data_IF_699522968338
#
_entry.id   IF_699522968338
#
_cell.length_a   1.000
_cell.length_b   1.000
_cell.length_c   1.000
_cell.angle_alpha   90.00
_cell.angle_beta   90.00
_cell.angle_gamma   90.00
#
_symmetry.space_group_name_H-M   'P 1'
#
loop_
_entity.id
_entity.type
_entity.pdbx_description
1 polymer ?
#
# COMPACT_ATOMS: atom_id res chain seq x y z
N UNK A 1 23.64 -4.22 -1.82
CA UNK A 1 22.01 -4.43 -1.92
C UNK A 1 21.52 -2.86 -2.24
N UNK A 2 21.42 -1.99 -1.38
CA UNK A 2 21.24 -0.48 -1.04
C UNK A 2 22.06 0.29 -2.55
N UNK A 3 23.29 0.28 -2.54
CA UNK A 3 24.16 0.69 -3.37
C UNK A 3 23.20 0.47 -5.02
N UNK A 4 23.41 -0.92 -5.22
CA UNK A 4 22.73 -1.74 -6.44
C UNK A 4 21.01 -0.89 -6.65
N UNK A 5 20.26 -0.99 -5.73
CA UNK A 5 18.77 -0.51 -5.80
C UNK A 5 19.21 0.96 -6.21
N UNK A 6 19.44 1.96 -5.70
CA UNK A 6 19.58 3.03 -5.88
C UNK A 6 19.98 3.07 -7.61
N UNK A 7 20.96 2.78 -7.69
CA UNK A 7 21.86 2.53 -9.35
C UNK A 7 21.21 1.48 -10.43
N UNK A 8 19.91 1.16 -9.41
CA UNK A 8 18.78 0.15 -10.86
C UNK A 8 19.93 -0.75 -11.08
N UNK A 9 20.97 -1.64 -10.80
CA UNK A 9 21.94 -2.22 -10.93
C UNK A 9 21.16 -3.97 -10.58
N UNK A 10 19.83 -4.58 -11.06
CA UNK A 10 19.35 -5.74 -10.76
C UNK A 10 20.18 -7.03 -11.19
N UNK A 11 21.03 -6.75 -11.62
CA UNK A 11 22.42 -8.16 -11.83
C UNK A 11 23.24 -7.96 -10.25
N UNK A 12 23.59 -6.91 -9.69
CA UNK A 12 24.44 -6.56 -8.40
C UNK A 12 23.50 -7.18 -7.30
N UNK A 13 21.82 -6.53 -7.49
CA UNK A 13 20.94 -6.56 -6.30
C UNK A 13 20.80 -7.84 -6.48
N UNK A 14 20.13 -9.10 -7.29
CA UNK A 14 19.84 -10.36 -7.85
C UNK A 14 21.20 -11.33 -7.11
N UNK A 15 22.84 -11.26 -7.77
CA UNK A 15 23.82 -11.89 -6.89
C UNK A 15 23.94 -11.77 -5.84
N UNK A 16 23.88 -10.48 -5.04
CA UNK A 16 24.15 -10.17 -3.64
C UNK A 16 22.48 -10.83 -3.08
N UNK A 17 21.62 -10.97 -3.02
CA UNK A 17 20.32 -11.43 -2.80
C UNK A 17 20.20 -13.02 -2.70
N UNK A 18 21.21 -13.77 -3.51
CA UNK A 18 21.20 -15.21 -3.67
C UNK A 18 22.60 -15.51 -2.88
N UNK A 19 23.11 -15.04 -2.45
CA UNK A 19 24.41 -15.12 -1.72
C UNK A 19 23.86 -16.17 -0.37
N UNK A 20 24.21 -16.83 -0.27
CA UNK A 20 24.08 -17.81 1.23
C UNK A 20 24.47 -17.06 2.55
N UNK A 21 25.20 -16.41 2.40
CA UNK A 21 25.50 -15.57 3.11
C UNK A 21 24.94 -14.34 3.91
N UNK A 22 24.69 -13.65 2.62
CA UNK A 22 23.68 -12.32 2.81
C UNK A 22 22.33 -13.16 3.33
N UNK A 23 21.44 -14.14 2.53
CA UNK A 23 20.14 -14.82 3.42
C UNK A 23 20.23 -15.02 4.72
N UNK A 24 21.31 -15.73 5.10
CA UNK A 24 21.60 -16.05 6.28
C UNK A 24 21.81 -14.92 7.33
N UNK A 25 22.16 -13.99 6.87
CA UNK A 25 22.85 -12.74 7.74
C UNK A 25 21.17 -11.60 7.87
N UNK A 26 20.68 -11.15 6.96
CA UNK A 26 19.60 -10.78 6.39
C UNK A 26 17.77 -11.31 6.59
N UNK A 27 18.29 -12.56 6.34
CA UNK A 27 16.73 -13.29 5.99
C UNK A 27 15.98 -13.60 4.76
N UNK A 28 15.57 -14.87 4.40
CA UNK A 28 15.06 -15.10 3.11
C UNK A 28 14.04 -13.51 2.71
N UNK A 29 13.09 -13.12 3.49
CA UNK A 29 12.39 -11.90 3.27
C UNK A 29 12.71 -11.14 2.55
N UNK A 30 14.01 -10.15 3.42
CA UNK A 30 14.64 -9.21 3.19
C UNK A 30 15.16 -9.40 1.99
N UNK A 31 15.49 -10.27 1.24
CA UNK A 31 16.36 -10.58 0.33
C UNK A 31 15.48 -10.87 -0.61
N UNK A 32 14.44 -11.92 -0.37
CA UNK A 32 13.37 -11.20 -1.68
C UNK A 32 12.94 -10.32 -1.80
N UNK A 33 12.67 -8.96 -1.09
CA UNK A 33 11.78 -8.18 -0.81
C UNK A 33 13.03 -7.04 -1.89
N UNK A 34 14.34 -7.07 -1.53
CA UNK A 34 15.21 -6.81 -2.78
C UNK A 34 15.30 -6.56 -3.93
N UNK A 35 15.34 -8.04 -4.44
CA UNK A 35 14.85 -8.60 -5.90
C UNK A 35 13.81 -8.20 -6.11
N UNK A 36 12.49 -7.97 -5.62
CA UNK A 36 11.06 -7.55 -5.85
C UNK A 36 11.27 -5.69 -6.31
N UNK A 37 11.60 -4.84 -5.28
CA UNK A 37 11.98 -4.07 -5.50
C UNK A 37 13.29 -3.55 -6.87
N UNK A 38 14.10 -4.57 -7.19
CA UNK A 38 15.04 -4.05 -7.98
C UNK A 38 14.08 -3.98 -9.36
N UNK A 39 13.55 -4.73 -9.36
CA UNK A 39 12.99 -5.82 -10.71
C UNK A 39 11.70 -4.60 -11.12
N UNK A 40 11.10 -4.06 -10.08
CA UNK A 40 9.93 -3.28 -10.54
C UNK A 40 10.71 -1.98 -11.26
N UNK A 41 12.05 -1.21 -10.24
CA UNK A 41 12.50 0.30 -10.87
C UNK A 41 12.96 0.03 -11.89
N UNK A 42 13.56 -1.37 -12.06
CA UNK A 42 14.17 -1.83 -13.67
C UNK A 42 13.43 -1.69 -14.95
N UNK A 43 11.77 -1.98 -14.65
CA UNK A 43 10.67 -2.49 -15.55
C UNK A 43 10.86 -3.53 -16.24
N UNK A 44 11.30 -5.00 -15.38
CA UNK A 44 11.48 -6.18 -16.05
C UNK A 44 10.23 -6.73 -15.02
N UNK A 45 9.11 -6.87 -16.35
CA UNK A 45 7.93 -7.31 -15.78
C UNK A 45 7.58 -8.68 -15.78
N UNK A 46 8.13 -9.76 -16.83
CA UNK A 46 7.92 -10.79 -16.49
C UNK A 46 8.60 -11.47 -14.83
N UNK A 47 10.22 -11.09 -14.78
CA UNK A 47 11.09 -11.71 -13.66
C UNK A 47 10.10 -10.53 -12.08
N UNK A 48 9.70 -9.88 -12.14
CA UNK A 48 8.82 -8.93 -11.06
C UNK A 48 7.53 -9.49 -10.95
N UNK A 49 6.75 -10.23 -11.88
CA UNK A 49 5.87 -11.03 -11.28
C UNK A 49 6.04 -12.29 -10.91
N UNK A 50 7.49 -13.26 -11.38
CA UNK A 50 7.77 -14.34 -10.89
C UNK A 50 8.19 -14.44 -9.53
N UNK A 51 8.75 -12.72 -9.35
CA UNK A 51 9.53 -12.59 -7.30
C UNK A 51 7.88 -12.48 -7.14
N UNK A 52 6.88 -11.74 -7.56
CA UNK A 52 6.06 -11.42 -6.68
C UNK A 52 5.07 -12.59 -6.31
N UNK A 53 4.95 -13.22 -7.42
CA UNK A 53 4.14 -14.83 -7.19
C UNK A 53 4.66 -15.63 -5.72
N UNK A 54 6.33 -15.67 -6.29
CA UNK A 54 7.33 -16.52 -5.35
C UNK A 54 7.07 -15.92 -3.76
N UNK A 55 7.13 -14.53 -3.97
CA UNK A 55 6.71 -13.50 -2.41
C UNK A 55 5.21 -14.78 -1.88
N UNK A 56 4.20 -14.58 -2.99
CA UNK A 56 2.94 -14.69 -2.45
C UNK A 56 2.85 -16.00 -2.17
N UNK A 57 3.51 -16.93 -2.95
CA UNK A 57 3.44 -18.20 -2.54
C UNK A 57 4.52 -18.46 -1.01
N UNK A 58 5.62 -17.93 -0.34
CA UNK A 58 6.50 -18.14 0.47
C UNK A 58 5.63 -18.51 1.46
N UNK A 59 6.02 -19.08 2.99
CA UNK A 59 5.66 -19.10 4.21
C UNK A 59 7.24 -18.54 4.37
N UNK A 60 6.91 -17.35 5.08
CA UNK A 60 8.08 -16.65 5.96
C UNK A 60 8.06 -16.72 7.64
N UNK A 61 9.39 -17.20 7.90
CA UNK A 61 9.35 -17.56 9.64
C UNK A 61 8.82 -17.03 10.33
N UNK A 62 8.59 -15.45 9.94
CA UNK A 62 7.69 -14.21 10.51
C UNK A 62 6.39 -14.26 9.90
N UNK A 63 5.34 -14.32 10.61
CA UNK A 63 3.81 -13.95 10.43
C UNK A 63 3.64 -12.68 9.80
N UNK A 64 4.44 -11.60 10.39
CA UNK A 64 4.28 -10.40 10.06
C UNK A 64 4.77 -10.10 9.27
N UNK A 65 5.98 -10.45 8.77
CA UNK A 65 7.00 -10.02 7.18
C UNK A 65 5.61 -10.40 6.37
N UNK A 66 4.99 -11.26 6.32
CA UNK A 66 3.84 -11.66 4.80
C UNK A 66 2.90 -10.29 4.99
N UNK A 67 2.58 -10.49 6.27
CA UNK A 67 1.14 -9.25 6.42
C UNK A 67 1.75 -8.08 6.29
N UNK A 68 2.64 -7.57 6.50
CA UNK A 68 3.57 -6.29 6.06
C UNK A 68 3.61 -6.08 4.42
N UNK A 69 3.95 -7.51 3.57
CA UNK A 69 4.32 -7.40 2.62
C UNK A 69 2.86 -7.27 1.69
N UNK A 70 1.90 -7.83 2.32
CA UNK A 70 0.71 -8.06 1.74
C UNK A 70 -0.26 -6.25 1.35
N UNK A 71 0.00 -6.03 2.77
CA UNK A 71 -0.75 -4.32 2.94
C UNK A 71 0.48 -3.26 2.25
N UNK A 72 1.87 -3.68 2.37
CA UNK A 72 2.49 -2.77 1.39
C UNK A 72 2.15 -2.52 0.40
N UNK A 73 2.18 -3.83 -0.60
CA UNK A 73 2.26 -3.84 -2.17
C UNK A 73 0.91 -3.34 -2.42
N UNK A 74 0.04 -4.36 -1.80
CA UNK A 74 -1.84 -4.20 -2.33
C UNK A 74 -1.85 -2.39 -2.41
N UNK A 75 -1.59 -2.06 -1.17
CA UNK A 75 -2.10 -0.04 -1.53
C UNK A 75 -0.98 0.57 -2.22
N UNK A 76 0.53 0.16 -2.37
CA UNK A 76 1.03 0.61 -3.16
C UNK A 76 0.66 -0.01 -4.87
N UNK A 77 -0.11 -0.88 -5.42
CA UNK A 77 -0.44 -1.02 -6.39
C UNK A 77 -2.29 -0.62 -6.70
N UNK A 78 -3.04 -0.33 -5.60
CA UNK A 78 -4.16 0.64 -5.73
C UNK A 78 -3.62 2.25 -6.07
N UNK A 79 -2.68 2.73 -5.30
CA UNK A 79 -2.38 4.15 -5.51
C UNK A 79 -2.07 4.30 -7.19
N UNK A 80 -1.54 3.21 -7.39
CA UNK A 80 -0.80 3.10 -8.99
C UNK A 80 -2.03 2.70 -10.22
N UNK A 81 -3.37 2.49 -9.65
CA UNK A 81 -4.36 1.68 -10.43
C UNK A 81 -4.02 0.93 -11.18
N UNK A 82 -3.23 -0.45 -10.28
CA UNK A 82 -2.63 -1.29 -11.18
C UNK A 82 -3.57 -2.80 -10.63
N UNK A 83 -4.65 -2.66 -11.10
CA UNK A 83 -5.62 -3.85 -11.20
C UNK A 83 -4.99 -5.68 -11.02
N UNK A 84 -4.53 -5.76 -11.54
CA UNK A 84 -3.64 -6.92 -11.71
C UNK A 84 -2.86 -7.65 -10.94
N UNK A 85 -2.24 -6.48 -10.13
CA UNK A 85 -1.19 -6.69 -9.23
C UNK A 85 -2.07 -6.58 -7.88
N UNK A 86 -3.20 -5.82 -7.75
CA UNK A 86 -4.19 -5.54 -6.62
C UNK A 86 -5.10 -6.82 -6.60
N UNK A 87 -5.34 -7.37 -7.44
CA UNK A 87 -6.09 -8.68 -7.35
C UNK A 87 -5.39 -10.08 -6.73
N UNK A 88 -4.28 -9.96 -7.13
CA UNK A 88 -3.61 -11.53 -6.76
C UNK A 88 -3.08 -11.20 -5.60
N UNK A 89 -3.00 -9.83 -5.20
CA UNK A 89 -2.40 -9.51 -3.58
C UNK A 89 -3.98 -9.59 -2.37
N UNK A 90 -4.73 -9.01 -3.26
CA UNK A 90 -6.01 -9.35 -2.27
C UNK A 90 -6.63 -10.75 -2.22
N UNK A 91 -6.74 -11.62 -3.25
CA UNK A 91 -6.64 -12.85 -3.29
C UNK A 91 -5.83 -13.29 -1.96
N UNK A 92 -4.85 -13.26 -1.45
CA UNK A 92 -3.65 -13.65 -0.59
C UNK A 92 -4.43 -12.91 0.70
N UNK A 93 -4.65 -11.72 0.50
CA UNK A 93 -5.53 -11.10 1.94
C UNK A 93 -6.13 -11.97 2.19
N UNK A 94 -7.47 -12.35 1.53
CA UNK A 94 -8.54 -13.19 1.81
C UNK A 94 -8.40 -14.67 2.26
N UNK A 95 -6.94 -14.98 2.02
CA UNK A 95 -6.82 -16.00 3.11
C UNK A 95 -5.92 -16.07 3.92
N UNK A 96 -5.92 -14.83 4.97
CA UNK A 96 -5.22 -14.56 5.95
C UNK A 96 -6.65 -15.02 6.62
N UNK A 97 -7.64 -14.31 6.70
CA UNK A 97 -9.06 -14.97 8.20
C UNK A 97 -9.02 -14.30 8.64
N UNK A 98 -8.46 -12.86 8.90
CA UNK A 98 -8.19 -11.61 9.57
C UNK A 98 -9.36 -10.86 9.00
N UNK A 99 -10.52 -10.94 9.43
CA UNK A 99 -11.82 -10.33 9.40
C UNK A 99 -11.53 -8.50 9.33
N UNK A 100 -11.09 -8.28 10.06
CA UNK A 100 -10.42 -6.13 9.86
C UNK A 100 -9.61 -6.51 9.10
N UNK A 101 -8.35 -6.90 8.67
CA UNK A 101 -7.26 -6.59 7.53
C UNK A 101 -7.96 -7.08 6.49
N UNK A 102 -8.85 -8.10 6.15
CA UNK A 102 -9.84 -8.23 4.90
C UNK A 102 -10.52 -7.43 5.12
N UNK A 103 -11.58 -7.01 5.53
CA UNK A 103 -12.59 -5.68 5.30
C UNK A 103 -11.87 -4.50 4.87
N UNK A 104 -11.07 -3.72 5.63
CA UNK A 104 -10.32 -2.54 5.66
C UNK A 104 -9.87 -2.29 3.89
N UNK A 105 -9.11 -3.90 3.39
CA UNK A 105 -8.78 -3.60 1.98
C UNK A 105 -9.92 -3.81 1.21
N UNK A 106 -10.46 -4.94 0.92
CA UNK A 106 -11.89 -4.31 0.15
C UNK A 106 -12.34 -3.52 0.16
N UNK A 107 -12.23 -2.51 1.21
CA UNK A 107 -13.10 -1.49 1.35
C UNK A 107 -12.26 -0.79 0.49
N UNK A 108 -10.81 -0.35 0.70
CA UNK A 108 -9.97 0.49 -0.11
C UNK A 108 -9.56 0.33 -1.60
N UNK A 109 -9.86 -1.14 -1.82
CA UNK A 109 -10.15 -1.90 -3.45
C UNK A 109 -11.37 -1.41 -4.12
N UNK A 110 -12.71 -1.25 -3.70
CA UNK A 110 -13.82 -0.71 -3.83
C UNK A 110 -13.56 1.04 -4.07
N UNK A 111 -13.02 1.30 -3.33
CA UNK A 111 -12.77 3.36 -3.49
C UNK A 111 -11.74 3.36 -4.60
N UNK A 112 -10.88 2.69 -4.38
CA UNK A 112 -9.37 2.87 -5.60
C UNK A 112 -9.98 2.81 -6.81
N UNK A 113 -10.56 1.78 -6.90
CA UNK A 113 -10.23 0.58 -8.39
C UNK A 113 -11.76 0.59 -8.87
N UNK A 114 -12.62 0.39 -7.72
CA UNK A 114 -14.31 0.19 -8.02
C UNK A 114 -14.74 1.74 -8.20
N UNK A 115 -14.41 2.25 -7.61
CA UNK A 115 -14.67 4.07 -7.76
C UNK A 115 -15.63 4.29 -7.00
N UNK A 116 -16.03 3.44 -5.93
CA UNK A 116 -17.51 3.28 -4.99
C UNK A 116 -17.10 4.56 -3.58
N UNK A 117 -18.52 5.19 -4.37
CA UNK A 117 -18.68 6.39 -3.12
C UNK A 117 -19.62 6.13 -2.10
N UNK A 118 -19.92 5.48 -1.73
CA UNK A 118 -21.72 5.16 -1.25
C UNK A 118 -21.15 4.26 0.29
N UNK A 119 -20.04 4.29 0.10
CA UNK A 119 -18.92 3.38 1.65
C UNK A 119 -18.73 4.51 2.75
N UNK A 120 -18.92 5.24 2.88
CA UNK A 120 -18.70 6.67 3.56
C UNK A 120 -19.29 6.34 4.62
N UNK A 121 -20.41 6.22 5.26
CA UNK A 121 -21.42 5.83 6.70
C UNK A 121 -20.30 4.11 6.92
N UNK A 122 -20.64 3.21 6.34
CA UNK A 122 -19.84 2.00 6.76
C UNK A 122 -18.27 2.35 7.62
N UNK A 123 -17.82 3.15 6.64
CA UNK A 123 -16.18 3.48 6.89
C UNK A 123 -16.15 4.27 8.13
N UNK A 124 -17.01 4.91 8.35
CA UNK A 124 -17.01 6.02 9.73
C UNK A 124 -17.85 5.28 11.01
N UNK A 125 -18.52 3.93 10.63
CA UNK A 125 -18.86 3.23 12.11
C UNK A 125 -17.63 2.22 12.23
N UNK A 126 -16.65 1.93 10.98
CA UNK A 126 -15.36 1.48 11.20
C UNK A 126 -14.39 2.32 11.89
N UNK A 127 -14.62 3.78 12.04
CA UNK A 127 -13.61 4.58 12.74
C UNK A 127 -14.14 4.55 14.73
N UNK A 128 -15.69 5.16 14.45
CA UNK A 128 -16.50 5.00 15.58
C UNK A 128 -16.24 3.66 16.61
N UNK A 129 -16.16 2.88 16.24
CA UNK A 129 -15.84 1.22 16.55
C UNK A 129 -14.50 1.19 17.25
N UNK A 130 -13.79 2.34 16.91
CA UNK A 130 -12.11 1.50 17.33
C UNK A 130 -11.39 0.63 17.10
N UNK A 131 -11.39 0.23 15.96
CA UNK A 131 -11.36 -1.61 15.60
C UNK A 131 -10.07 -1.02 14.89
N UNK A 132 -9.89 0.19 14.27
CA UNK A 132 -8.39 0.26 13.42
C UNK A 132 -7.67 1.82 14.02
N UNK A 133 -6.22 1.05 13.96
CA UNK A 133 -5.43 2.29 14.53
C UNK A 133 -4.45 2.44 13.41
N UNK A 134 -3.68 3.40 13.56
CA UNK A 134 -1.97 3.67 12.68
C UNK A 134 -2.20 3.40 11.66
N UNK A 135 -1.93 2.53 10.57
CA UNK A 135 -2.01 2.70 9.07
C UNK A 135 -3.33 2.41 8.52
N UNK A 136 -3.76 1.70 9.37
CA UNK A 136 -5.24 0.78 8.32
C UNK A 136 -6.34 2.07 8.56
N UNK A 137 -6.59 2.75 10.35
CA UNK A 137 -7.42 4.54 10.09
C UNK A 137 -6.93 5.22 9.32
N UNK A 138 -5.73 5.24 9.01
CA UNK A 138 -5.03 6.20 7.84
C UNK A 138 -5.42 5.99 6.37
N UNK A 139 -5.65 4.46 6.63
CA UNK A 139 -6.45 3.96 4.85
C UNK A 139 -7.76 4.61 4.65
N UNK A 140 -8.27 4.41 5.46
CA UNK A 140 -9.54 4.40 5.80
C UNK A 140 -10.38 5.79 5.44
N UNK A 141 -9.61 6.35 6.41
CA UNK A 141 -9.67 8.35 5.97
C UNK A 141 -9.80 8.76 4.83
N UNK A 142 -8.06 8.17 4.36
CA UNK A 142 -7.77 8.07 3.01
C UNK A 142 -9.11 7.89 2.04
N UNK A 143 -9.93 7.02 1.91
CA UNK A 143 -11.19 6.03 1.31
C UNK A 143 -12.18 7.13 1.64
N UNK A 144 -12.25 7.74 2.59
CA UNK A 144 -13.50 8.49 2.70
C UNK A 144 -13.60 9.78 2.38
N UNK A 145 -12.52 10.13 2.09
CA UNK A 145 -11.81 11.55 1.51
C UNK A 145 -12.07 12.14 -0.06
N UNK A 146 -11.48 10.10 -0.42
CA UNK A 146 -10.96 10.25 -1.86
C UNK A 146 -13.21 9.91 -2.34
N UNK A 147 -13.66 9.13 -1.76
CA UNK A 147 -15.29 9.16 -1.85
C UNK A 147 -16.24 10.64 -1.80
N UNK A 148 -15.96 11.59 -0.76
CA UNK A 148 -16.24 12.85 -0.48
C UNK A 148 -15.75 13.81 -1.97
N UNK A 149 -14.95 13.53 -2.28
CA UNK A 149 -13.95 14.41 -3.06
C UNK A 149 -14.73 13.92 -4.63
N UNK A 150 -14.90 12.55 -4.60
CA UNK A 150 -15.56 12.33 -6.21
C UNK A 150 -17.45 12.48 -6.05
N UNK A 151 -17.74 12.72 -4.91
CA UNK A 151 -19.49 13.06 -4.85
C UNK A 151 -19.05 15.23 -5.12
N UNK A 152 -17.79 15.46 -4.72
CA UNK A 152 -17.52 17.33 -5.04
C UNK A 152 -18.26 17.78 -3.75
N UNK A 153 -18.19 16.99 -3.05
CA UNK A 153 -18.13 17.58 -1.42
C UNK A 153 -16.66 17.76 -1.10
N UNK A 154 -15.71 19.10 -1.44
CA UNK A 154 -14.35 19.36 -1.04
C UNK A 154 -14.21 19.41 0.25
N UNK A 155 -14.70 20.09 1.13
CA UNK A 155 -14.97 20.55 2.40
C UNK A 155 -14.77 19.51 3.21
N UNK A 156 -15.47 18.37 3.08
CA UNK A 156 -15.39 17.19 3.84
C UNK A 156 -14.26 16.02 3.36
N UNK A 157 -13.79 16.27 1.89
CA UNK A 157 -12.89 15.84 1.36
C UNK A 157 -11.52 15.94 2.35
N UNK A 158 -11.86 17.43 2.43
CA UNK A 158 -10.48 18.43 2.94
C UNK A 158 -10.41 17.49 4.54
N UNK A 159 -11.30 17.87 5.56
CA UNK A 159 -11.40 17.50 6.85
C UNK A 159 -10.82 15.64 6.58
N UNK A 160 -11.13 15.35 6.01
CA UNK A 160 -10.99 13.31 6.25
C UNK A 160 -9.26 13.76 5.78
N UNK A 161 -9.12 14.31 4.72
CA UNK A 161 -8.01 14.25 4.51
C UNK A 161 -6.39 14.35 5.11
N UNK A 162 -6.85 15.66 5.85
CA UNK A 162 -5.59 16.14 7.67
C UNK A 162 -5.86 15.79 8.27
N UNK A 163 -7.40 14.77 8.99
CA UNK A 163 -7.37 13.30 9.92
C UNK A 163 -6.15 12.23 9.61
N UNK A 164 -6.33 11.73 7.58
CA UNK A 164 -5.58 10.32 7.37
C UNK A 164 -3.90 11.28 7.81
N UNK A 165 -3.72 12.71 7.63
CA UNK A 165 -1.97 13.07 7.94
C UNK A 165 -1.74 12.82 9.16
N UNK A 166 -2.86 13.14 10.28
CA UNK A 166 -2.02 12.99 11.83
C UNK A 166 -1.68 11.43 11.94
N UNK A 167 -2.73 10.36 11.18
CA UNK A 167 -2.74 9.35 11.75
C UNK A 167 -1.51 8.24 10.95
N UNK A 168 -1.04 8.77 10.02
CA UNK A 168 -0.19 7.85 9.00
C UNK A 168 1.19 8.16 9.26
N UNK A 169 2.30 7.42 9.75
CA UNK A 169 3.39 7.73 9.05
C UNK A 169 3.79 8.78 8.42
N UNK A 170 4.57 9.30 8.35
CA UNK A 170 5.94 9.95 7.50
C UNK A 170 6.33 9.40 6.05
N UNK A 171 6.33 8.45 6.02
CA UNK A 171 7.29 7.22 5.17
C UNK A 171 6.31 5.90 4.95
N UNK A 172 4.59 6.57 5.34
CA UNK A 172 3.38 5.55 4.65
C UNK A 172 3.12 6.21 2.87
N UNK A 173 2.84 4.73 2.13
CA UNK A 173 2.88 4.53 1.17
C UNK A 173 1.67 5.79 0.38
N UNK A 174 0.59 6.21 1.66
CA UNK A 174 -0.36 7.73 1.07
C UNK A 174 -0.31 8.95 1.12
N UNK A 175 1.32 9.00 2.51
CA UNK A 175 1.67 10.31 2.52
C UNK A 175 1.83 11.37 1.45
N UNK A 176 2.17 10.42 0.32
CA UNK A 176 2.76 11.64 -1.03
C UNK A 176 1.40 11.83 -1.73
N UNK A 177 0.49 10.82 -1.73
CA UNK A 177 -0.68 11.41 -1.91
C UNK A 177 -1.98 12.59 -1.10
N UNK A 178 -1.53 12.50 0.27
CA UNK A 178 -2.27 13.27 1.56
C UNK A 178 -1.41 14.63 0.77
N UNK A 179 0.28 14.49 1.05
CA UNK A 179 1.01 15.87 0.76
C UNK A 179 0.30 16.38 -0.45
N UNK A 180 0.24 16.02 -1.47
CA UNK A 180 -0.33 16.73 -2.81
C UNK A 180 -1.56 16.79 -2.42
N UNK A 181 -2.80 16.29 -2.30
CA UNK A 181 -4.49 16.61 -2.15
C UNK A 181 -4.37 17.85 -1.42
N UNK A 182 -3.49 17.98 0.17
CA UNK A 182 -3.60 19.18 0.99
C UNK A 182 -2.82 20.37 0.23
N UNK A 183 -1.95 20.66 -0.30
CA UNK A 183 -1.37 21.27 -1.28
C UNK A 183 -1.98 21.43 -2.48
N UNK A 184 -2.62 21.12 -3.05
CA UNK A 184 -4.09 21.77 -4.54
C UNK A 184 -4.66 22.28 -3.22
N UNK A 185 -5.63 21.86 -2.53
CA UNK A 185 -6.77 22.66 -1.85
C UNK A 185 -6.05 23.63 -0.88
N UNK A 186 -4.63 23.91 -0.53
CA UNK A 186 -4.10 25.52 0.02
C UNK A 186 -3.88 26.33 -0.62
N UNK A 187 -3.63 25.75 -2.19
CA UNK A 187 -3.55 26.91 -3.46
C UNK A 187 -4.96 27.31 -4.02
N UNK A 188 -5.91 26.65 -4.51
CA UNK A 188 -6.84 26.87 -4.71
C UNK A 188 -7.97 27.84 -3.19
N UNK A 189 -7.80 27.80 -2.62
CA UNK A 189 -8.39 28.71 -1.53
C UNK A 189 -7.26 30.11 -1.70
N UNK A 190 -6.34 30.42 -1.89
CA UNK A 190 -5.39 31.19 -2.27
C UNK A 190 -5.84 32.14 -3.44
N UNK A 191 -6.27 31.32 -3.83
CA UNK A 191 -6.53 31.98 -5.72
C UNK A 191 -8.31 32.08 -5.61
N UNK A 192 -9.20 32.16 -4.61
CA UNK A 192 -10.44 32.62 -4.37
C UNK A 192 -10.69 33.52 -3.91
#
# INVERSE_FOLDING_TARGET
MNVGLKNKDSVLVEKTADMWITRKLLGEYVCDLYKLRVLYVTKDEEKFEKMLIHMLDTTYPRPDDKQSFLETYFHTFLIKGNRKYADWILKEIKKTGDEAFIHYNENAYAVMLDGRTDLIEEMDEDINSKRYYGFALGVILVMISKQYSALGDDKNALIYMQSAKACLHPKAVYMPVVDRYLREAEAQEQDS
#
